data_IF_943690505331
#
_entry.id   IF_943690505331
#
_cell.length_a   1.000
_cell.length_b   1.000
_cell.length_c   1.000
_cell.angle_alpha   90.00
_cell.angle_beta   90.00
_cell.angle_gamma   90.00
#
_symmetry.space_group_name_H-M   'P 1'
#
loop_
_entity.id
_entity.type
_entity.pdbx_description
1 polymer ?
#
# COMPACT_ATOMS: atom_id res chain seq x y z
N UNK A 1 -21.47 32.98 -6.55
CA UNK A 1 -20.97 32.51 -5.60
C UNK A 1 -21.54 30.55 -5.76
N UNK A 2 -20.04 30.46 -6.12
CA UNK A 2 -20.67 28.51 -6.61
C UNK A 2 -19.42 27.69 -5.81
N UNK A 3 -21.02 26.69 -5.38
CA UNK A 3 -20.40 25.73 -4.51
C UNK A 3 -20.42 24.52 -5.43
N UNK A 4 -19.72 23.78 -5.56
CA UNK A 4 -19.53 22.12 -6.25
C UNK A 4 -18.17 21.71 -6.19
N UNK A 5 -17.86 20.68 -5.88
CA UNK A 5 -18.46 19.39 -4.89
C UNK A 5 -17.23 18.85 -3.91
N UNK A 6 -17.96 18.43 -3.19
CA UNK A 6 -17.32 17.63 -1.63
C UNK A 6 -17.02 16.21 -2.10
N UNK A 7 -15.34 16.04 -2.57
CA UNK A 7 -15.33 14.67 -2.86
C UNK A 7 -15.46 13.65 -1.72
N UNK A 8 -16.71 13.08 -1.94
CA UNK A 8 -17.23 12.16 -0.69
C UNK A 8 -17.27 10.96 -1.28
N UNK A 9 -16.50 9.83 -1.36
CA UNK A 9 -16.26 8.49 -1.63
C UNK A 9 -15.25 8.03 -0.98
N UNK A 10 -15.84 7.72 0.91
CA UNK A 10 -15.59 7.28 1.59
C UNK A 10 -16.18 6.24 1.68
N UNK A 11 -15.60 4.71 0.52
CA UNK A 11 -16.47 3.50 0.24
C UNK A 11 -15.53 2.57 1.32
N UNK A 12 -15.37 2.79 2.67
CA UNK A 12 -14.84 1.82 3.72
C UNK A 12 -15.77 0.51 3.97
N UNK A 13 -16.35 0.03 3.20
CA UNK A 13 -17.29 -1.36 3.10
C UNK A 13 -17.20 -2.63 2.31
N UNK A 14 -15.95 -2.97 1.65
CA UNK A 14 -15.97 -4.07 1.05
C UNK A 14 -14.27 -4.71 1.01
N UNK A 15 -13.42 -4.17 1.54
CA UNK A 15 -12.13 -4.75 1.13
C UNK A 15 -11.62 -6.19 2.10
N UNK A 16 -12.19 -6.81 2.84
CA UNK A 16 -11.67 -8.17 3.62
C UNK A 16 -11.73 -9.73 2.69
N UNK A 17 -12.22 -9.38 1.33
CA UNK A 17 -12.35 -10.29 0.01
C UNK A 17 -11.21 -9.73 -0.82
N UNK A 18 -10.92 -8.74 -0.98
CA UNK A 18 -10.15 -8.07 -2.36
C UNK A 18 -8.65 -7.57 -2.32
N UNK A 19 -8.22 -8.08 -1.01
CA UNK A 19 -6.68 -7.41 -0.59
C UNK A 19 -6.62 -6.45 -0.67
N UNK A 20 -5.47 -6.22 0.62
CA UNK A 20 -5.75 -4.72 1.06
C UNK A 20 -4.58 -3.83 0.81
N UNK A 21 -5.41 -2.12 -0.21
CA UNK A 21 -4.54 -1.16 -0.93
C UNK A 21 -3.75 -0.65 0.21
N UNK A 22 -2.59 -0.95 -0.61
CA UNK A 22 -1.14 0.59 -0.37
C UNK A 22 -1.02 1.32 -0.50
N UNK A 23 -0.42 1.98 -0.56
CA UNK A 23 -0.32 3.20 -1.24
C UNK A 23 1.55 3.70 -1.02
N UNK A 24 2.02 4.32 -2.13
CA UNK A 24 3.17 4.96 -1.44
C UNK A 24 3.21 6.20 -2.61
N UNK A 25 4.47 7.27 -1.81
CA UNK A 25 4.43 8.25 -2.67
C UNK A 25 5.51 8.69 -2.62
N UNK A 26 6.00 8.96 -4.19
CA UNK A 26 7.33 9.17 -4.97
C UNK A 26 7.29 10.54 -5.72
N UNK A 27 8.72 10.81 -5.58
CA UNK A 27 8.68 12.29 -6.38
C UNK A 27 7.24 12.65 -7.21
N UNK A 28 6.47 13.13 -5.49
CA UNK A 28 5.22 14.08 -5.70
C UNK A 28 3.94 13.38 -6.84
N UNK A 29 4.60 11.41 -7.06
CA UNK A 29 3.20 11.07 -7.69
C UNK A 29 2.82 10.22 -6.27
N UNK A 30 1.51 9.83 -6.43
CA UNK A 30 0.90 8.74 -5.62
C UNK A 30 0.92 7.72 -5.92
N UNK A 31 1.56 6.35 -5.56
CA UNK A 31 1.96 5.28 -6.62
C UNK A 31 1.07 4.17 -5.69
N UNK A 32 -0.48 3.42 -6.22
CA UNK A 32 -1.19 2.68 -5.46
C UNK A 32 -1.00 0.97 -6.28
N UNK A 33 -0.95 0.00 -4.69
CA UNK A 33 -1.04 -1.39 -5.24
C UNK A 33 -1.97 -2.35 -4.35
N UNK A 34 -1.61 -3.75 -4.55
CA UNK A 34 -2.80 -4.39 -3.61
C UNK A 34 -2.19 -5.64 -3.48
N UNK A 35 -1.56 -5.46 -1.88
CA UNK A 35 -1.64 -6.93 -0.87
C UNK A 35 -2.34 -8.02 -1.27
N UNK A 36 -2.36 -8.95 -1.58
CA UNK A 36 -2.88 -10.22 -2.24
C UNK A 36 -2.64 -10.57 -0.64
N UNK A 37 -3.80 -12.08 -0.14
CA UNK A 37 -3.81 -12.78 1.03
C UNK A 37 -2.96 -13.71 1.07
N UNK A 38 -2.02 -14.01 -0.52
CA UNK A 38 -0.83 -14.97 -0.28
C UNK A 38 0.36 -14.14 0.13
N UNK A 39 0.35 -12.65 0.59
CA UNK A 39 1.43 -11.33 0.71
C UNK A 39 2.28 -11.20 -1.05
N UNK A 40 1.11 -11.64 -2.24
CA UNK A 40 2.22 -10.69 -2.92
C UNK A 40 1.61 -9.92 -3.57
N UNK A 41 2.61 -8.51 -3.78
CA UNK A 41 1.94 -7.18 -4.17
C UNK A 41 1.77 -6.96 -5.29
N UNK A 42 0.53 -6.69 -5.74
CA UNK A 42 -0.11 -6.39 -7.29
C UNK A 42 0.53 -4.35 -7.80
N UNK A 43 1.07 -4.57 -8.81
CA UNK A 43 1.72 -3.17 -8.95
C UNK A 43 0.89 -3.57 -10.87
N UNK A 44 0.07 -2.46 -10.95
CA UNK A 44 -0.39 -2.30 -12.35
C UNK A 44 -0.86 -3.17 -13.02
N UNK A 45 -1.18 -4.40 -12.16
CA UNK A 45 -1.37 -5.60 -13.11
C UNK A 45 -0.65 -6.82 -12.79
N UNK A 46 0.63 -6.48 -12.64
CA UNK A 46 1.64 -7.48 -12.31
C UNK A 46 1.73 -7.64 -10.78
N UNK A 47 2.01 -8.99 -10.13
CA UNK A 47 2.35 -9.27 -9.06
C UNK A 47 3.65 -9.50 -8.39
N UNK A 48 4.14 -9.37 -7.49
CA UNK A 48 5.75 -8.95 -7.20
C UNK A 48 5.25 -10.04 -5.85
N UNK A 49 6.41 -11.21 -6.11
CA UNK A 49 6.90 -11.20 -4.21
C UNK A 49 7.47 -10.36 -3.40
N UNK A 50 7.75 -9.41 -3.58
CA UNK A 50 8.82 -8.43 -2.59
C UNK A 50 8.24 -7.27 -2.87
N UNK A 51 7.97 -6.64 -1.68
CA UNK A 51 7.50 -5.14 -1.31
C UNK A 51 8.78 -4.41 -2.17
N UNK A 52 10.13 -4.38 -2.23
CA UNK A 52 11.34 -3.77 -2.62
C UNK A 52 10.89 -3.53 -4.26
N UNK A 53 10.97 -4.99 -4.75
CA UNK A 53 10.50 -4.91 -6.12
C UNK A 53 9.56 -4.60 -6.77
N UNK A 54 8.24 -4.62 -6.08
CA UNK A 54 6.65 -3.75 -6.10
C UNK A 54 7.17 -2.33 -6.11
N UNK A 55 7.29 -2.10 -5.57
CA UNK A 55 7.86 -0.23 -5.40
C UNK A 55 8.93 0.00 -6.38
N UNK A 56 10.15 -0.69 -7.29
CA UNK A 56 11.20 -0.42 -7.68
C UNK A 56 10.16 -0.31 -9.06
N UNK A 57 9.51 -1.08 -9.59
CA UNK A 57 8.45 -1.36 -10.81
C UNK A 57 7.68 -0.12 -10.60
N UNK A 58 6.71 0.43 -9.71
CA UNK A 58 5.84 1.28 -9.24
C UNK A 58 6.61 2.99 -10.10
N UNK A 59 7.42 2.80 -9.28
CA UNK A 59 8.68 3.97 -8.86
C UNK A 59 9.63 4.13 -10.18
N UNK A 60 9.66 3.10 -10.98
CA UNK A 60 11.46 3.16 -11.67
C UNK A 60 12.56 3.71 -10.93
N UNK A 61 12.93 3.60 -10.18
CA UNK A 61 13.58 4.00 -9.21
C UNK A 61 14.37 2.98 -8.18
N UNK A 62 15.46 2.50 -8.56
CA UNK A 62 16.62 1.49 -8.25
C UNK A 62 16.86 1.49 -6.55
N UNK A 63 16.82 2.65 -5.41
CA UNK A 63 16.88 3.40 -4.52
C UNK A 63 15.93 2.74 -3.42
N UNK A 64 14.65 2.81 -3.43
CA UNK A 64 13.76 2.78 -3.13
C UNK A 64 13.45 1.25 -2.07
N UNK A 65 13.35 1.15 -0.67
CA UNK A 65 12.79 -0.14 -0.04
C UNK A 65 11.66 0.26 0.10
N UNK A 66 10.65 -0.91 -0.37
CA UNK A 66 9.50 -1.10 -0.16
C UNK A 66 8.83 -1.25 0.70
N UNK A 67 9.60 -1.70 1.94
CA UNK A 67 8.48 -1.33 3.41
C UNK A 67 8.35 -0.86 4.29
N UNK A 68 9.53 0.37 4.02
CA UNK A 68 9.17 1.91 4.02
C UNK A 68 7.91 2.17 3.07
N UNK A 69 8.16 2.26 1.65
CA UNK A 69 7.54 2.84 0.39
C UNK A 69 5.80 2.83 0.92
N UNK A 70 5.65 1.50 1.05
CA UNK A 70 4.26 1.35 0.85
C UNK A 70 3.67 1.35 2.27
N UNK A 71 2.49 2.33 2.50
CA UNK A 71 2.23 2.41 3.38
C UNK A 71 0.19 1.92 3.03
N UNK A 72 -0.30 1.29 4.61
CA UNK A 72 -1.27 0.97 4.24
C UNK A 72 -2.33 1.43 5.67
N UNK A 73 -3.68 1.38 5.02
CA UNK A 73 -4.56 1.64 6.29
C UNK A 73 -5.02 0.92 7.14
N UNK A 74 -5.09 0.17 7.91
CA UNK A 74 -5.65 -1.08 8.76
C UNK A 74 -6.34 -0.14 9.71
N UNK A 75 -7.62 -0.50 9.67
CA UNK A 75 -8.58 -0.16 10.78
C UNK A 75 -8.41 2.01 10.99
N UNK A 76 -7.82 2.54 10.18
CA UNK A 76 -8.31 3.86 9.96
C UNK A 76 -6.67 3.93 10.19
N UNK A 77 -5.78 3.28 10.80
CA UNK A 77 -4.13 3.98 10.83
C UNK A 77 -3.50 3.73 10.17
N UNK A 78 -3.02 4.92 9.36
CA UNK A 78 -2.23 4.45 8.09
C UNK A 78 -0.35 4.11 8.86
N UNK A 79 0.17 3.12 8.41
CA UNK A 79 1.49 2.44 8.88
C UNK A 79 2.11 1.70 7.53
N UNK A 80 3.44 1.79 8.03
CA UNK A 80 4.57 0.96 6.91
C UNK A 80 4.20 -0.53 7.11
N UNK A 81 4.52 -0.78 5.73
CA UNK A 81 4.44 -2.25 5.41
C UNK A 81 5.50 -2.86 6.53
N UNK A 82 7.03 -2.06 6.87
CA UNK A 82 7.49 -2.32 8.05
C UNK A 82 6.99 -2.56 9.79
N UNK A 83 6.42 -1.55 9.64
CA UNK A 83 6.07 -1.87 10.95
C UNK A 83 4.85 -2.34 11.05
N UNK A 84 3.83 -2.85 9.99
CA UNK A 84 3.06 -4.20 9.92
C UNK A 84 3.45 -4.90 10.40
N UNK A 85 4.72 -5.27 9.84
CA UNK A 85 5.04 -6.84 10.11
C UNK A 85 5.85 -6.42 11.49
N UNK A 86 6.73 -5.65 11.62
CA UNK A 86 6.74 -5.74 13.05
C UNK A 86 5.88 -6.01 13.91
N UNK A 87 4.71 -5.59 13.69
CA UNK A 87 3.88 -5.76 14.83
C UNK A 87 3.13 -7.17 14.62
N UNK A 88 3.02 -8.13 13.78
CA UNK A 88 2.17 -9.36 13.27
C UNK A 88 3.33 -10.15 13.15
N UNK A 89 4.55 -9.86 13.04
CA UNK A 89 5.65 -11.21 13.20
C UNK A 89 6.73 -10.77 13.86
N UNK A 90 6.68 -10.28 15.23
CA UNK A 90 7.42 -10.48 16.40
C UNK A 90 8.69 -11.35 15.97
N UNK A 91 9.86 -11.20 16.57
CA UNK A 91 11.00 -12.39 16.51
C UNK A 91 10.18 -13.52 17.74
N UNK A 92 9.95 -14.34 17.95
CA UNK A 92 9.72 -15.06 18.74
C UNK A 92 10.72 -14.78 20.41
N UNK A 93 9.93 -14.63 21.29
CA UNK A 93 10.68 -14.41 22.50
C UNK A 93 11.54 -15.51 23.10
#
# INVERSE_FOLDING_TARGET
MSACGRSGTRDAGGALKTGITLTGRHEKKVHQAVLNHEGHINVLGRSWRTPTTAARAATGSNKIDGWDFWHLTITGVEQTLAEFRATHFPPPS
#
